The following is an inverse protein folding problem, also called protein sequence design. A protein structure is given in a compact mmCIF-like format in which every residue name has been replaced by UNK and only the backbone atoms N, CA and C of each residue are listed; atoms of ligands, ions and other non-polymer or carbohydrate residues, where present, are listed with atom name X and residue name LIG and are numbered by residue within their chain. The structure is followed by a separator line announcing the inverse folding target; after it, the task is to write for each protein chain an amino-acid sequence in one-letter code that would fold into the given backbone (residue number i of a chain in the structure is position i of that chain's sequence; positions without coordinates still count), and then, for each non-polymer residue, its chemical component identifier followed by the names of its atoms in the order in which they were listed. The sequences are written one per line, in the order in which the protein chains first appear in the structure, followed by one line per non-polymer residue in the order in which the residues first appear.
data_IF_041180580857
#
_entry.id   IF_041180580857
#
_cell.length_a   1.000
_cell.length_b   1.000
_cell.length_c   1.000
_cell.angle_alpha   90.00
_cell.angle_beta   90.00
_cell.angle_gamma   90.00
#
_symmetry.space_group_name_H-M   'P 1'
#
loop_
_entity.id
_entity.type
_entity.pdbx_description
1 polymer ?
#
# COMPACT_ATOMS: atom_id res chain seq x y z
N UNK A 1 -9.85 -20.24 -52.96
CA UNK A 1 -10.66 -20.86 -51.40
C UNK A 1 -9.17 -21.39 -50.69
N UNK A 2 -9.54 -21.42 -49.36
CA UNK A 2 -8.38 -21.60 -48.62
C UNK A 2 -7.78 -22.55 -48.56
N UNK A 3 -6.20 -22.67 -47.33
CA UNK A 3 -5.51 -23.56 -47.15
C UNK A 3 -4.61 -22.76 -46.16
N UNK A 4 -4.67 -22.83 -44.62
CA UNK A 4 -3.91 -22.79 -43.75
C UNK A 4 -2.70 -23.68 -43.55
N UNK A 5 -1.37 -23.10 -43.05
CA UNK A 5 -0.39 -24.48 -42.07
C UNK A 5 0.49 -23.64 -41.64
N UNK A 6 0.72 -22.76 -40.66
CA UNK A 6 1.52 -22.19 -39.85
C UNK A 6 1.72 -22.74 -38.32
N UNK A 7 2.53 -24.28 -38.36
CA UNK A 7 2.59 -24.56 -37.16
C UNK A 7 3.28 -23.25 -36.11
N UNK A 8 2.23 -23.11 -34.64
CA UNK A 8 2.58 -22.41 -33.53
C UNK A 8 3.70 -23.81 -32.96
N UNK A 9 4.94 -22.99 -32.64
CA UNK A 9 6.24 -24.17 -31.92
C UNK A 9 6.12 -23.18 -30.51
N UNK A 10 5.53 -23.87 -29.71
CA UNK A 10 5.13 -23.54 -28.29
C UNK A 10 6.64 -23.60 -27.84
N UNK A 11 7.62 -22.39 -27.49
CA UNK A 11 8.91 -22.25 -27.20
C UNK A 11 8.64 -21.88 -25.72
N UNK A 12 8.56 -23.04 -24.53
CA UNK A 12 8.31 -22.51 -23.33
C UNK A 12 9.30 -21.25 -23.13
N UNK A 13 9.03 -20.47 -22.02
CA UNK A 13 9.99 -19.18 -21.83
C UNK A 13 9.19 -19.43 -20.41
N UNK A 14 10.47 -20.19 -19.11
CA UNK A 14 10.64 -19.96 -18.33
C UNK A 14 10.54 -18.55 -17.50
N UNK A 15 9.01 -18.40 -16.49
CA UNK A 15 9.00 -17.41 -16.28
C UNK A 15 10.08 -16.98 -14.74
N UNK A 16 10.97 -16.39 -15.45
CA UNK A 16 11.80 -15.53 -14.38
C UNK A 16 11.23 -14.26 -13.87
N UNK A 17 10.69 -13.92 -12.57
CA UNK A 17 10.12 -12.48 -12.39
C UNK A 17 11.00 -11.26 -12.48
N UNK A 18 11.10 -10.65 -13.44
CA UNK A 18 12.40 -9.26 -13.89
C UNK A 18 12.39 -8.27 -12.21
N UNK A 19 13.41 -8.56 -11.68
CA UNK A 19 13.94 -7.44 -10.74
C UNK A 19 13.67 -6.05 -11.17
N UNK A 20 13.02 -5.34 -10.39
CA UNK A 20 12.50 -3.70 -10.90
C UNK A 20 11.27 -4.12 -11.74
N UNK A 21 10.44 -2.68 -11.07
CA UNK A 21 9.00 -2.09 -11.68
C UNK A 21 9.35 -0.96 -12.90
N UNK A 22 10.22 -0.57 -12.40
CA UNK A 22 10.80 0.94 -13.14
C UNK A 22 11.37 0.74 -14.74
N UNK A 23 12.00 -0.35 -15.19
CA UNK A 23 12.53 -0.52 -16.03
C UNK A 23 11.48 -1.05 -17.19
N UNK A 24 10.31 -1.33 -17.06
CA UNK A 24 9.28 -1.95 -17.97
C UNK A 24 8.56 -1.23 -18.49
N UNK A 25 8.48 0.34 -18.43
CA UNK A 25 7.13 1.04 -18.94
C UNK A 25 7.32 1.45 -19.93
N UNK A 26 8.63 2.04 -20.78
CA UNK A 26 8.71 2.20 -21.86
C UNK A 26 8.80 1.76 -23.39
N UNK A 27 8.97 0.24 -23.41
CA UNK A 27 8.45 -0.59 -24.80
C UNK A 27 7.17 -0.86 -25.02
N UNK A 28 6.19 -0.62 -24.58
CA UNK A 28 4.87 -1.25 -24.90
C UNK A 28 3.29 -0.56 -24.56
N UNK A 29 3.65 0.48 -24.34
CA UNK A 29 2.39 1.74 -24.40
C UNK A 29 2.56 2.84 -25.26
N UNK A 30 1.76 3.14 -26.33
CA UNK A 30 1.84 4.22 -26.95
C UNK A 30 0.98 5.48 -26.06
N UNK A 31 1.84 6.39 -26.29
CA UNK A 31 1.41 7.87 -25.10
C UNK A 31 -0.35 8.42 -25.11
N UNK A 32 -0.93 7.37 -25.88
CA UNK A 32 -2.29 7.52 -25.66
C UNK A 32 -3.07 6.32 -24.79
N UNK A 33 -2.59 5.22 -23.91
CA UNK A 33 -2.84 4.32 -23.21
C UNK A 33 -2.37 4.57 -21.95
N UNK A 34 -1.60 5.74 -21.43
CA UNK A 34 -0.86 6.05 -20.12
C UNK A 34 -2.01 7.11 -19.49
N UNK A 35 -3.10 7.08 -20.46
CA UNK A 35 -4.13 8.13 -19.48
C UNK A 35 -5.19 7.31 -19.71
N UNK A 36 -5.94 6.37 -18.99
CA UNK A 36 -7.16 6.04 -18.79
C UNK A 36 -6.67 5.23 -17.55
N UNK A 37 -7.38 5.79 -16.01
CA UNK A 37 -7.37 5.31 -14.74
C UNK A 37 -8.78 4.21 -15.16
N UNK A 38 -8.69 3.15 -15.12
CA UNK A 38 -9.62 1.94 -14.85
C UNK A 38 -8.95 0.83 -14.66
N UNK A 39 -7.76 0.30 -15.80
CA UNK A 39 -7.32 -1.05 -16.27
C UNK A 39 -5.68 -1.15 -16.03
N UNK A 40 -5.81 -1.47 -14.44
CA UNK A 40 -4.49 -2.06 -13.68
C UNK A 40 -4.05 -3.29 -14.29
N UNK A 41 -2.90 -3.34 -14.49
CA UNK A 41 -2.27 -4.35 -15.28
C UNK A 41 -2.64 -5.38 -14.51
N UNK A 42 -2.82 -7.05 -15.31
CA UNK A 42 -2.77 -7.93 -14.55
C UNK A 42 -2.00 -8.38 -13.46
N UNK A 43 -0.51 -7.63 -13.39
CA UNK A 43 0.57 -8.04 -12.20
C UNK A 43 0.29 -7.41 -11.59
N UNK A 44 -0.57 -6.23 -11.00
CA UNK A 44 -0.57 -5.42 -9.82
C UNK A 44 -2.22 -6.26 -9.17
N UNK A 45 -2.82 -6.61 -9.73
CA UNK A 45 -4.44 -7.34 -9.00
C UNK A 45 -3.58 -8.77 -8.71
N UNK A 46 -3.02 -9.15 -9.28
CA UNK A 46 -1.98 -10.15 -8.78
C UNK A 46 -1.06 -10.08 -6.88
N UNK A 47 -0.75 -9.03 -7.10
CA UNK A 47 0.00 -8.12 -5.53
C UNK A 47 -1.57 -8.16 -4.74
N UNK A 48 -2.47 -7.28 -5.17
CA UNK A 48 -3.79 -7.55 -4.37
C UNK A 48 -4.25 -8.58 -3.65
N UNK A 49 -4.73 -9.62 -4.63
CA UNK A 49 -4.58 -11.09 -4.03
C UNK A 49 -3.77 -11.76 -3.13
N UNK A 50 -2.12 -11.27 -2.97
CA UNK A 50 -1.36 -12.09 -2.36
C UNK A 50 -1.43 -11.00 -0.74
N UNK A 51 -1.48 -10.36 -0.87
CA UNK A 51 -1.81 -9.28 0.20
C UNK A 51 -3.09 -9.69 0.91
N UNK A 52 -4.28 -9.81 -0.29
CA UNK A 52 -5.37 -10.10 0.63
C UNK A 52 -5.83 -11.39 1.35
N UNK A 53 -5.17 -12.60 0.79
CA UNK A 53 -4.89 -13.94 1.03
C UNK A 53 -4.11 -14.06 2.79
N UNK A 54 -3.50 -12.89 3.19
CA UNK A 54 -3.03 -12.93 4.52
C UNK A 54 -3.64 -11.50 5.50
N UNK A 55 -4.46 -11.22 4.66
CA UNK A 55 -4.97 -9.97 5.66
C UNK A 55 -6.05 -10.39 7.01
N UNK A 56 -6.97 -11.65 6.69
CA UNK A 56 -7.86 -12.01 7.49
C UNK A 56 -7.21 -12.31 9.24
N UNK A 57 -6.70 -12.54 9.42
CA UNK A 57 -5.75 -12.73 10.81
C UNK A 57 -5.13 -10.83 11.57
N UNK A 58 -5.34 -10.19 10.25
CA UNK A 58 -5.55 -8.63 10.92
C UNK A 58 -6.75 -7.85 10.55
N UNK A 59 -7.48 -8.91 10.30
CA UNK A 59 -8.98 -8.38 10.45
C UNK A 59 -9.33 -8.86 11.78
N UNK A 60 -9.64 -10.07 11.96
CA UNK A 60 -9.86 -10.48 13.15
C UNK A 60 -9.59 -9.67 14.81
N UNK A 61 -8.38 -9.09 14.98
CA UNK A 61 -7.88 -7.97 15.99
C UNK A 61 -7.05 -7.04 14.90
N UNK A 62 -7.91 -6.13 14.38
CA UNK A 62 -7.46 -4.88 14.30
C UNK A 62 -6.74 -4.28 15.32
N UNK A 63 -7.24 -4.03 16.86
CA UNK A 63 -6.91 -3.07 17.31
C UNK A 63 -5.03 -3.85 17.86
N UNK A 64 -4.81 -5.18 18.11
CA UNK A 64 -3.83 -5.63 18.37
C UNK A 64 -2.87 -5.39 17.00
N UNK A 65 -2.98 -5.54 15.88
CA UNK A 65 -1.95 -5.56 14.82
C UNK A 65 -2.10 -3.95 14.30
N UNK A 66 -3.20 -3.09 14.99
CA UNK A 66 -2.80 -1.46 14.60
C UNK A 66 -2.00 -1.11 16.10
N UNK A 67 -2.32 -1.56 16.95
CA UNK A 67 -0.96 -1.05 18.17
C UNK A 67 0.36 -1.45 17.87
N UNK A 68 0.78 -2.86 17.13
CA UNK A 68 1.52 -2.89 16.66
C UNK A 68 2.49 -2.24 15.61
N UNK A 69 1.70 -2.09 14.67
CA UNK A 69 2.67 -0.99 13.56
C UNK A 69 2.75 0.51 13.93
N UNK A 70 1.50 0.93 14.60
CA UNK A 70 2.20 2.32 15.25
C UNK A 70 2.97 2.34 16.19
N UNK A 71 3.48 1.80 17.38
CA UNK A 71 4.38 1.29 18.28
C UNK A 71 5.41 0.91 17.24
N UNK A 72 5.89 -0.09 16.74
CA UNK A 72 6.82 -0.01 15.76
C UNK A 72 7.48 1.25 15.04
N UNK A 73 6.21 1.49 14.28
CA UNK A 73 6.22 3.24 13.56
C UNK A 73 7.00 4.01 14.17
N UNK A 74 6.52 4.05 15.71
CA UNK A 74 7.03 4.90 16.02
C UNK A 74 8.62 4.90 17.37
N UNK A 75 8.86 3.72 17.09
CA UNK A 75 10.13 3.01 17.37
C UNK A 75 11.24 3.56 16.33
N UNK A 76 11.18 2.75 15.27
CA UNK A 76 12.00 2.77 13.95
C UNK A 76 11.74 4.03 13.28
N UNK A 77 10.96 5.24 13.68
CA UNK A 77 11.14 6.48 12.95
C UNK A 77 10.41 7.22 13.76
N UNK A 78 10.81 7.87 15.06
CA UNK A 78 10.24 8.68 16.36
C UNK A 78 9.91 10.13 15.67
N UNK A 79 10.28 10.68 14.71
CA UNK A 79 9.60 11.85 14.07
C UNK A 79 8.39 11.77 13.83
N UNK A 80 7.86 10.61 13.72
CA UNK A 80 6.56 10.19 13.03
C UNK A 80 5.79 10.23 13.82
N UNK A 81 6.14 10.27 15.47
CA UNK A 81 4.95 10.45 16.41
C UNK A 81 4.56 11.66 16.92
N UNK A 82 5.62 12.57 16.50
CA UNK A 82 5.36 13.68 16.62
C UNK A 82 4.54 14.54 15.31
N UNK A 83 4.00 13.82 14.35
CA UNK A 83 2.64 13.89 13.80
C UNK A 83 1.42 13.52 14.35
N UNK A 84 1.60 12.61 15.40
CA UNK A 84 0.42 12.60 16.31
C UNK A 84 0.32 13.34 17.34
N UNK A 85 -0.65 14.53 17.64
CA UNK A 85 -0.75 15.49 18.25
C UNK A 85 -1.01 14.63 20.02
N UNK A 86 -1.96 13.76 19.61
CA UNK A 86 -2.57 12.59 20.76
C UNK A 86 -1.40 11.88 21.40
N UNK A 87 -0.11 11.31 20.88
CA UNK A 87 0.07 10.82 21.33
C UNK A 87 1.83 11.58 21.22
N UNK A 88 2.10 12.45 21.07
CA UNK A 88 3.69 12.73 21.10
C UNK A 88 3.95 13.22 23.21
N UNK A 89 2.99 12.92 23.80
CA UNK A 89 3.18 13.05 25.28
C UNK A 89 3.61 11.41 25.81
N UNK A 90 3.49 10.89 24.93
CA UNK A 90 3.24 8.87 25.69
C UNK A 90 4.98 8.85 25.02
N UNK A 91 5.50 8.41 26.26
CA UNK A 91 6.82 7.43 26.27
C UNK A 91 6.76 6.49 25.29
N UNK A 92 7.97 6.09 24.58
CA UNK A 92 7.93 4.57 22.94
C UNK A 92 7.66 3.98 24.51
N UNK A 93 8.50 3.22 25.58
CA UNK A 93 8.29 2.22 26.08
C UNK A 93 6.58 1.88 26.56
N UNK A 94 5.78 2.82 26.70
CA UNK A 94 4.23 3.01 26.98
C UNK A 94 3.11 2.90 25.95
N UNK A 95 3.54 2.82 24.84
CA UNK A 95 2.83 2.53 23.33
C UNK A 95 1.93 1.54 23.30
N UNK A 96 2.75 0.35 23.57
CA UNK A 96 2.11 -1.20 23.44
C UNK A 96 1.14 -1.56 24.21
N UNK A 97 1.17 -1.21 25.46
CA UNK A 97 -0.11 -0.75 26.12
C UNK A 97 -1.16 0.11 26.52
N UNK A 98 -1.01 1.54 25.71
CA UNK A 98 -1.73 2.22 25.24
C UNK A 98 -2.85 2.04 24.48
N UNK A 99 -4.34 1.98 24.93
CA UNK A 99 -5.47 2.01 24.54
C UNK A 99 -6.16 2.79 23.30
N UNK A 100 -5.37 4.47 22.94
CA UNK A 100 -5.74 4.81 22.41
C UNK A 100 -4.43 4.57 20.85
N UNK A 101 -3.43 4.27 21.21
CA UNK A 101 -2.78 3.75 19.88
C UNK A 101 -3.59 2.62 19.51
N UNK A 102 -3.40 1.95 20.09
CA UNK A 102 -4.53 0.31 19.47
C UNK A 102 -6.03 0.63 18.39
N UNK A 103 -6.99 1.93 19.40
CA UNK A 103 -7.78 2.32 18.80
C UNK A 103 -7.42 3.33 17.44
N UNK A 104 -6.69 4.15 17.28
CA UNK A 104 -5.96 4.59 16.25
C UNK A 104 -5.53 3.69 14.98
N UNK A 105 -4.35 2.96 15.37
CA UNK A 105 -3.99 2.05 14.91
C UNK A 105 -5.18 1.11 14.05
N UNK A 106 -6.33 0.70 14.56
CA UNK A 106 -7.32 0.01 13.94
C UNK A 106 -8.02 0.53 12.65
N UNK A 107 -8.21 2.29 13.25
CA UNK A 107 -8.80 2.58 12.11
C UNK A 107 -8.20 2.94 11.06
N UNK A 108 -6.73 3.19 10.79
CA UNK A 108 -5.58 3.27 9.88
C UNK A 108 -5.74 1.54 9.34
N UNK A 109 -5.66 0.86 10.23
CA UNK A 109 -5.76 -0.77 9.23
C UNK A 109 -7.45 -0.83 8.83
N UNK A 110 -7.93 -0.36 9.53
CA UNK A 110 -9.47 -1.07 8.43
C UNK A 110 -9.56 -0.16 6.92
N UNK A 111 -9.03 0.86 7.04
CA UNK A 111 -8.95 2.20 6.02
C UNK A 111 -8.33 1.51 4.94
N UNK A 112 -7.21 0.98 5.53
CA UNK A 112 -6.51 0.26 4.23
C UNK A 112 -6.94 -1.17 3.64
N UNK A 113 -7.21 -1.98 4.70
CA UNK A 113 -8.55 -3.19 4.45
C UNK A 113 -9.59 -2.72 3.19
N UNK A 114 -10.01 -1.32 3.40
CA UNK A 114 -11.16 -0.99 2.52
C UNK A 114 -10.25 -0.65 0.97
N UNK A 115 -9.10 0.08 1.03
CA UNK A 115 -8.16 -0.16 0.27
C UNK A 115 -8.00 -1.02 -0.44
N UNK A 116 -6.87 -2.12 0.10
CA UNK A 116 -6.97 -3.26 -0.40
C UNK A 116 -8.15 -4.03 -1.35
N UNK A 117 -9.29 -4.13 -0.49
CA UNK A 117 -10.53 -4.40 -0.89
C UNK A 117 -10.96 -4.49 -2.37
N UNK A 118 -10.82 -2.67 -2.29
CA UNK A 118 -11.16 -2.08 -3.55
C UNK A 118 -10.43 -2.36 -4.86
N UNK A 119 -9.13 -3.27 -5.04
CA UNK A 119 -8.54 -3.60 -5.88
C UNK A 119 -8.18 -2.61 -6.74
N UNK A 120 -7.87 -1.26 -6.32
CA UNK A 120 -7.57 -0.27 -7.55
C UNK A 120 -8.99 0.52 -7.62
N UNK A 121 -9.84 0.24 -7.33
CA UNK A 121 -11.10 1.21 -7.26
C UNK A 121 -11.70 2.08 -6.21
N UNK A 122 -9.78 2.56 -5.85
CA UNK A 122 -10.06 3.20 -4.92
C UNK A 122 -10.46 4.58 -4.55
N UNK A 123 -10.78 5.19 -5.82
CA UNK A 123 -10.70 6.63 -5.81
C UNK A 123 -11.87 7.10 -4.83
N UNK A 124 -12.86 6.98 -4.83
CA UNK A 124 -13.97 7.21 -3.73
C UNK A 124 -13.29 7.40 -2.21
N UNK A 125 -12.38 5.70 -1.91
CA UNK A 125 -12.07 5.70 -0.66
C UNK A 125 -11.03 6.85 -0.17
N UNK A 126 -9.87 7.31 -1.36
CA UNK A 126 -8.35 7.96 -1.46
C UNK A 126 -8.89 9.12 -1.46
N UNK A 127 -9.59 9.74 -2.21
CA UNK A 127 -10.24 11.39 -2.11
C UNK A 127 -10.05 11.81 -0.48
N UNK A 128 -11.01 11.62 0.29
CA UNK A 128 -11.56 12.12 1.40
C UNK A 128 -9.64 11.79 2.51
N UNK A 129 -9.17 11.06 2.18
CA UNK A 129 -8.05 10.04 2.99
C UNK A 129 -7.57 11.73 2.46
N UNK A 130 -6.56 11.44 1.16
CA UNK A 130 -5.96 12.57 1.23
C UNK A 130 -6.29 13.76 1.58
N UNK A 131 -7.03 14.59 1.40
CA UNK A 131 -7.49 15.56 1.46
C UNK A 131 -7.82 16.11 2.97
N UNK A 132 -7.60 15.41 4.00
CA UNK A 132 -7.59 15.34 5.54
C UNK A 132 -6.25 15.08 6.04
N UNK A 133 -5.56 14.39 4.92
CA UNK A 133 -3.80 14.25 5.26
C UNK A 133 -3.59 15.66 4.55
N UNK A 134 -3.25 16.24 3.76
CA UNK A 134 -3.28 17.22 3.21
C UNK A 134 -3.24 18.79 4.25
N UNK A 135 -4.51 19.03 4.05
CA UNK A 135 -5.27 19.94 4.75
C UNK A 135 -5.51 19.94 6.10
N UNK A 136 -5.19 18.75 6.92
CA UNK A 136 -5.61 19.03 8.16
C UNK A 136 -4.51 18.14 8.78
N UNK A 137 -3.75 17.31 8.51
CA UNK A 137 -2.75 16.56 9.45
C UNK A 137 -1.80 17.11 8.63
N UNK A 138 -0.91 17.65 7.40
CA UNK A 138 -0.23 18.04 6.52
C UNK A 138 1.14 16.99 6.79
N UNK A 139 0.62 16.14 6.71
CA UNK A 139 1.45 14.91 6.68
C UNK A 139 2.17 14.65 5.60
N UNK A 140 3.51 14.48 5.40
CA UNK A 140 4.68 13.85 4.17
C UNK A 140 4.37 13.10 3.67
N UNK A 141 4.61 13.35 2.13
CA UNK A 141 4.15 11.78 1.46
C UNK A 141 5.32 10.75 1.74
N UNK A 142 6.04 10.69 2.24
CA UNK A 142 7.29 10.02 2.80
C UNK A 142 6.76 8.59 3.90
N UNK A 143 5.99 9.85 4.82
CA UNK A 143 5.42 8.71 5.74
C UNK A 143 4.60 7.72 5.52
N UNK A 144 3.82 8.01 4.44
CA UNK A 144 3.35 6.54 3.59
C UNK A 144 3.54 5.48 3.46
N UNK A 145 5.12 5.80 2.90
CA UNK A 145 6.21 4.68 2.42
C UNK A 145 6.61 4.22 3.63
N UNK A 146 6.86 4.61 4.99
CA UNK A 146 7.63 4.02 6.55
C UNK A 146 6.09 3.26 6.86
N UNK A 147 5.10 3.82 6.54
CA UNK A 147 3.86 3.00 7.53
C UNK A 147 3.76 1.82 6.92
N UNK A 148 3.60 1.90 5.67
CA UNK A 148 4.06 0.45 4.14
C UNK A 148 4.96 -0.52 4.81
N UNK A 149 6.19 -0.27 5.01
CA UNK A 149 6.99 -0.62 5.13
C UNK A 149 6.44 -1.57 6.64
N UNK A 150 6.33 -0.86 7.61
CA UNK A 150 6.18 -1.48 8.81
C UNK A 150 5.14 -2.59 8.84
N UNK A 151 4.40 -2.24 7.70
CA UNK A 151 3.08 -2.98 8.09
C UNK A 151 3.22 -4.21 7.66
N UNK A 152 4.22 -4.21 6.24
CA UNK A 152 4.75 -5.42 5.80
C UNK A 152 5.46 -6.08 6.78
N UNK A 153 6.13 -5.79 7.35
CA UNK A 153 6.73 -6.63 8.98
C UNK A 153 6.13 -7.07 9.59
N UNK A 154 4.95 -6.14 10.01
CA UNK A 154 4.04 -6.90 10.98
C UNK A 154 3.21 -8.21 10.62
N UNK A 155 3.08 -7.85 9.58
CA UNK A 155 1.78 -9.04 8.58
C UNK A 155 2.73 -10.03 8.32
N UNK A 156 4.20 -9.84 8.00
CA UNK A 156 5.20 -11.23 7.95
C UNK A 156 5.13 -11.88 9.55
N UNK A 157 5.40 -11.64 10.50
CA UNK A 157 5.53 -11.83 11.60
C UNK A 157 4.00 -12.40 11.89
N UNK A 158 3.10 -11.43 11.81
CA UNK A 158 1.78 -11.84 12.56
C UNK A 158 0.62 -12.76 11.77
N UNK A 159 0.79 -12.76 10.42
CA UNK A 159 0.06 -12.89 9.51
C UNK A 159 0.32 -14.21 8.62
N UNK A 160 2.09 -13.94 8.43
CA UNK A 160 2.76 -15.31 7.49
C UNK A 160 2.71 -14.65 6.06
N UNK A 161 3.10 -13.20 6.02
CA UNK A 161 3.04 -12.66 4.80
C UNK A 161 4.42 -12.73 4.25
N UNK A 162 4.81 -13.28 3.27
CA UNK A 162 6.18 -14.01 3.09
C UNK A 162 6.20 -12.64 2.17
N UNK A 163 7.72 -12.80 1.69
CA UNK A 163 8.90 -12.11 1.36
C UNK A 163 8.39 -11.43 -0.49
N UNK A 164 7.33 -12.03 -1.07
CA UNK A 164 6.69 -11.81 -2.39
C UNK A 164 5.36 -11.39 -2.25
N UNK A 165 5.15 -11.59 -0.90
CA UNK A 165 3.57 -10.58 -0.36
C UNK A 165 4.32 -9.09 0.33
N UNK A 166 4.92 -9.05 1.04
CA UNK A 166 5.57 -7.74 1.42
C UNK A 166 6.01 -6.88 -0.47
N UNK A 167 6.22 -7.57 -1.11
CA UNK A 167 6.96 -7.06 -2.55
C UNK A 167 5.50 -6.52 -2.87
N UNK A 168 4.56 -7.28 -2.55
CA UNK A 168 3.07 -7.35 -3.48
C UNK A 168 2.77 -5.62 -2.92
N UNK A 169 2.60 -5.66 -1.27
CA UNK A 169 2.31 -4.70 -0.65
C UNK A 169 3.23 -3.43 -0.83
N UNK A 170 4.54 -3.51 -1.37
CA UNK A 170 4.94 -2.13 -1.79
C UNK A 170 4.67 -1.74 -2.98
N UNK A 171 4.53 -2.70 -3.78
CA UNK A 171 3.78 -2.55 -5.28
C UNK A 171 2.59 -1.59 -5.22
N UNK A 172 1.62 -2.07 -4.76
CA UNK A 172 0.28 -1.70 -4.68
C UNK A 172 0.45 -0.25 -3.66
N UNK A 173 1.43 -0.39 -2.89
CA UNK A 173 0.80 0.76 -2.27
C UNK A 173 2.29 2.16 -2.58
N UNK A 174 2.73 1.89 -3.55
CA UNK A 174 3.26 3.08 -4.70
C UNK A 174 2.77 3.37 -5.59
N UNK A 175 1.31 2.81 -6.12
CA UNK A 175 -0.07 2.99 -6.48
C UNK A 175 -0.50 4.23 -5.80
N UNK A 176 -0.86 3.23 -4.58
CA UNK A 176 -1.57 4.44 -3.60
C UNK A 176 -0.84 5.59 -3.45
N UNK A 177 0.32 5.57 -3.39
CA UNK A 177 0.91 6.42 -2.56
C UNK A 177 1.44 7.70 -4.01
N UNK A 178 1.36 7.29 -5.19
CA UNK A 178 1.11 7.91 -6.54
C UNK A 178 -0.30 8.92 -6.37
N UNK A 179 -1.67 8.34 -6.07
CA UNK A 179 -2.41 9.26 -6.15
C UNK A 179 -3.41 9.86 -5.32
N UNK A 180 -2.18 9.56 -3.90
CA UNK A 180 -2.16 10.70 -2.90
C UNK A 180 -0.96 11.49 -3.25
N UNK A 181 -0.02 11.52 -3.69
CA UNK A 181 0.53 12.88 -4.65
C UNK A 181 0.31 13.72 -5.66
N UNK A 182 -0.80 12.50 -6.55
CA UNK A 182 -1.38 13.97 -7.52
C UNK A 182 -2.43 14.68 -6.66
N UNK A 183 -3.45 13.93 -6.14
CA UNK A 183 -4.16 14.53 -5.05
C UNK A 183 -3.34 15.96 -4.19
N UNK A 184 -2.48 15.41 -3.72
CA UNK A 184 -1.92 16.93 -2.79
C UNK A 184 -1.53 17.92 -3.39
N UNK A 185 -0.68 17.40 -5.28
CA UNK A 185 -0.55 18.78 -5.83
C UNK A 185 -2.34 19.96 -6.31
N UNK A 186 -3.25 18.61 -6.52
CA UNK A 186 -4.36 19.39 -6.57
C UNK A 186 -4.47 20.26 -5.70
N UNK A 187 -4.28 19.84 -4.03
CA UNK A 187 -4.91 20.81 -3.35
C UNK A 187 -3.75 21.68 -2.70
N UNK A 188 -2.46 21.83 -3.67
CA UNK A 188 -1.85 22.53 -3.53
C UNK A 188 -0.88 22.58 -1.91
N UNK A 189 -0.84 21.21 -1.84
CA UNK A 189 0.24 20.60 -0.48
C UNK A 189 1.28 20.01 -1.21
N UNK A 190 2.06 20.26 -0.98
CA UNK A 190 3.96 20.20 -1.16
C UNK A 190 4.87 19.62 0.05
N UNK A 191 4.31 18.14 0.27
CA UNK A 191 4.77 17.17 1.69
C UNK A 191 5.03 15.89 1.44
#
# INVERSE_FOLDING_TARGET
MAGWGWVYKRRELGGVRPKGIWDRHKGYLTSSQIISHQVLSPWIMADYDMILKHWGPVEADYNTHGNLVLTRLFNEHPETQKLFPKFVGIPLGELAGNAAVSAHGATVLKKLGELLKAKGNHAAILKPLANTHATKHKIPINNFRLISEVIGKVMAEKAGLDAAGQQALRNVMAVVISDIEASYKELGFTG
#
